data_IF_994764292267
#
_entry.id   IF_994764292267
#
_cell.length_a   1.000
_cell.length_b   1.000
_cell.length_c   1.000
_cell.angle_alpha   90.00
_cell.angle_beta   90.00
_cell.angle_gamma   90.00
#
_symmetry.space_group_name_H-M   'P 1'
#
loop_
_entity.id
_entity.type
_entity.pdbx_description
1 polymer ?
#
# COMPACT_ATOMS: atom_id res chain seq x y z
N UNK A 1 -12.29 -1.68 0.40
CA UNK A 1 -13.94 -1.81 -0.16
C UNK A 1 -14.13 -2.92 -0.42
N UNK A 2 -15.08 -4.05 -1.05
CA UNK A 2 -15.30 -5.08 -1.62
C UNK A 2 -16.56 -4.40 -2.15
N UNK A 3 -16.65 -4.92 -3.53
CA UNK A 3 -17.75 -4.53 -4.64
C UNK A 3 -18.02 -5.93 -5.18
N UNK A 4 -19.28 -4.94 -5.87
CA UNK A 4 -20.31 -6.14 -6.32
C UNK A 4 -19.36 -7.09 -7.29
N UNK A 5 -19.55 -8.28 -8.32
CA UNK A 5 -19.59 -9.00 -8.98
C UNK A 5 -18.57 -8.51 -10.14
N UNK A 6 -17.53 -8.67 -10.63
CA UNK A 6 -16.60 -7.70 -11.49
C UNK A 6 -16.00 -6.30 -11.06
N UNK A 7 -16.40 -5.67 -10.06
CA UNK A 7 -15.94 -4.35 -9.62
C UNK A 7 -14.58 -4.81 -8.99
N UNK A 8 -13.53 -4.28 -9.09
CA UNK A 8 -12.17 -4.11 -8.88
C UNK A 8 -12.16 -3.54 -7.14
N UNK A 9 -11.76 -3.74 -6.28
CA UNK A 9 -11.95 -3.27 -5.03
C UNK A 9 -11.29 -1.86 -4.78
N UNK A 10 -11.76 -0.61 -3.85
CA UNK A 10 -11.29 0.38 -3.99
C UNK A 10 -10.24 0.35 -2.06
N UNK A 11 -8.87 0.54 -2.88
CA UNK A 11 -7.73 0.43 -1.72
C UNK A 11 -7.12 1.84 -2.02
N UNK A 12 -7.43 2.85 -1.08
CA UNK A 12 -6.07 3.82 -0.61
C UNK A 12 -5.35 3.21 0.13
N UNK A 13 -4.09 3.41 -0.40
CA UNK A 13 -2.72 3.02 0.41
C UNK A 13 -2.13 4.36 0.48
N UNK A 14 -2.17 5.33 1.67
CA UNK A 14 -0.90 6.25 1.56
C UNK A 14 -0.35 6.14 2.98
N UNK A 15 0.71 6.88 2.84
CA UNK A 15 1.48 7.31 4.00
C UNK A 15 0.50 8.55 4.34
N UNK A 16 0.72 8.58 5.75
CA UNK A 16 -0.13 9.83 6.19
C UNK A 16 0.55 11.20 5.96
N UNK A 17 1.84 10.97 5.53
CA UNK A 17 2.96 12.20 5.11
C UNK A 17 3.65 12.09 3.77
N UNK A 18 3.66 13.12 3.06
CA UNK A 18 3.76 13.17 1.51
C UNK A 18 5.76 12.95 1.49
N UNK A 19 6.11 12.74 2.67
CA UNK A 19 7.34 12.09 2.39
C UNK A 19 7.90 11.55 3.45
N UNK A 20 8.18 9.62 3.65
CA UNK A 20 8.43 9.49 4.81
C UNK A 20 10.07 9.51 4.89
N UNK A 21 10.19 10.51 6.09
CA UNK A 21 11.74 10.76 6.48
C UNK A 21 11.16 10.57 7.97
N UNK A 22 12.07 9.88 8.76
CA UNK A 22 11.42 10.42 9.87
C UNK A 22 11.68 11.89 10.72
N UNK A 23 11.15 11.69 12.14
CA UNK A 23 11.58 13.29 12.84
C UNK A 23 10.68 14.25 12.92
N UNK A 24 9.59 14.89 12.20
CA UNK A 24 9.48 16.09 12.24
C UNK A 24 8.46 16.86 13.03
N UNK A 25 7.77 15.93 13.74
CA UNK A 25 6.65 16.01 14.53
C UNK A 25 6.52 15.44 16.04
N UNK A 26 7.69 16.01 16.01
CA UNK A 26 8.26 15.40 18.09
C UNK A 26 7.63 17.42 18.46
N UNK A 27 7.00 17.94 17.48
CA UNK A 27 7.30 19.57 18.00
C UNK A 27 6.25 20.66 17.88
N UNK A 28 5.19 20.30 16.91
CA UNK A 28 4.29 22.05 16.52
C UNK A 28 3.39 21.95 17.56
N UNK A 29 2.98 22.30 18.94
CA UNK A 29 2.02 23.27 19.48
C UNK A 29 0.76 23.03 19.98
N UNK A 30 0.95 21.81 20.66
CA UNK A 30 -0.36 22.16 21.72
C UNK A 30 -0.57 20.65 23.05
N UNK A 31 -0.03 21.40 23.79
CA UNK A 31 0.60 20.25 25.14
C UNK A 31 -0.73 19.24 25.26
N UNK A 32 -0.33 18.08 25.83
CA UNK A 32 -0.45 16.90 26.41
C UNK A 32 -0.18 15.56 25.80
N UNK A 33 0.10 14.56 26.36
CA UNK A 33 1.27 13.86 26.55
C UNK A 33 0.42 12.18 25.50
N UNK A 34 1.59 11.59 25.03
CA UNK A 34 1.38 9.51 25.13
C UNK A 34 2.65 9.44 24.45
N UNK A 35 3.31 8.39 25.67
CA UNK A 35 3.97 7.27 25.07
C UNK A 35 3.71 6.00 26.34
N UNK A 36 2.37 5.24 26.23
CA UNK A 36 2.42 3.73 26.89
C UNK A 36 1.69 3.05 25.32
N UNK A 37 2.49 2.13 24.84
CA UNK A 37 2.00 1.32 23.99
C UNK A 37 0.69 1.54 22.89
N UNK A 38 1.37 2.75 22.09
CA UNK A 38 0.60 3.44 21.23
C UNK A 38 -0.40 2.80 20.08
N UNK A 39 -1.34 2.49 20.71
CA UNK A 39 -3.04 2.14 20.22
C UNK A 39 -2.71 0.57 19.80
N UNK A 40 -1.48 -0.58 19.19
CA UNK A 40 -1.12 -1.51 19.24
C UNK A 40 -0.17 -2.21 19.74
N UNK A 41 0.11 -1.62 21.29
CA UNK A 41 0.85 -2.39 21.78
C UNK A 41 2.82 -1.89 21.53
N UNK A 42 2.92 -1.64 20.53
CA UNK A 42 4.41 -1.71 20.14
C UNK A 42 5.23 -0.42 20.14
N UNK A 43 4.37 0.85 20.74
CA UNK A 43 5.17 1.73 21.62
C UNK A 43 5.31 3.28 20.17
N UNK A 44 5.71 3.94 20.37
CA UNK A 44 6.46 5.19 20.14
C UNK A 44 7.71 4.92 20.04
N UNK A 45 8.12 5.11 18.15
CA UNK A 45 9.56 5.14 18.19
C UNK A 45 10.68 5.51 19.17
N UNK A 46 11.66 5.35 19.52
CA UNK A 46 12.41 5.94 20.23
C UNK A 46 13.87 4.97 20.17
N UNK A 47 15.20 6.12 20.54
CA UNK A 47 16.19 5.50 20.46
C UNK A 47 16.48 4.22 20.89
N UNK A 48 17.12 2.99 20.71
CA UNK A 48 17.42 1.95 21.36
C UNK A 48 16.52 1.02 21.50
N UNK A 49 15.54 0.94 20.96
CA UNK A 49 14.60 0.10 20.59
C UNK A 49 14.54 -0.95 19.48
N UNK A 50 14.29 -2.04 19.34
CA UNK A 50 14.35 -2.45 18.13
C UNK A 50 13.11 -2.56 17.53
N UNK A 51 13.20 -2.05 16.24
CA UNK A 51 12.03 -1.64 14.94
C UNK A 51 11.22 -2.77 15.51
N UNK A 52 10.00 -2.10 15.41
CA UNK A 52 8.79 -2.88 15.26
C UNK A 52 7.50 -2.12 14.21
N UNK A 53 6.97 -2.54 13.57
CA UNK A 53 5.75 -1.98 13.09
C UNK A 53 4.20 -2.09 14.06
N UNK A 54 3.45 -1.18 14.18
CA UNK A 54 2.30 -1.24 14.86
C UNK A 54 1.71 -0.86 13.70
N UNK A 55 0.93 -1.95 13.69
CA UNK A 55 -0.92 -1.28 12.34
C UNK A 55 -2.37 -1.97 13.07
N UNK A 56 -3.01 -0.88 13.50
CA UNK A 56 -4.58 -0.78 13.23
C UNK A 56 -5.04 -1.23 12.09
N UNK A 57 -5.87 -1.96 12.48
CA UNK A 57 -6.45 -2.45 11.46
C UNK A 57 -8.17 -2.09 11.75
N UNK A 58 -8.96 -1.66 11.07
CA UNK A 58 -10.83 -1.77 10.74
C UNK A 58 -11.40 -2.84 9.64
N UNK A 59 -12.31 -3.01 10.29
CA UNK A 59 -12.84 -4.40 9.32
C UNK A 59 -14.33 -4.34 9.47
N UNK A 60 -15.31 -3.58 8.27
CA UNK A 60 -16.49 -3.12 8.58
C UNK A 60 -16.86 -4.77 7.19
N UNK A 61 -17.90 -4.96 7.84
CA UNK A 61 -19.18 -5.82 7.26
C UNK A 61 -20.36 -4.84 6.46
N UNK A 62 -19.73 -4.48 5.19
CA UNK A 62 -21.09 -4.05 4.66
C UNK A 62 -22.40 -4.61 4.33
N UNK A 63 -22.69 -5.59 4.64
CA UNK A 63 -24.05 -6.04 5.25
C UNK A 63 -24.72 -5.37 6.43
N UNK A 64 -24.17 -5.33 7.48
CA UNK A 64 -24.34 -4.62 8.85
C UNK A 64 -24.91 -3.12 8.35
N UNK A 65 -23.56 -2.42 7.63
CA UNK A 65 -24.14 -0.92 7.67
C UNK A 65 -24.73 -0.66 6.47
N UNK A 66 -25.09 -1.45 5.26
CA UNK A 66 -25.79 -1.35 4.00
C UNK A 66 -26.92 -2.93 3.76
N UNK A 67 -28.03 -2.71 4.78
CA UNK A 67 -28.73 -3.76 4.57
C UNK A 67 -29.54 -3.57 3.48
N UNK A 68 -29.53 -2.41 2.73
CA UNK A 68 -30.53 -2.20 1.53
C UNK A 68 -29.70 -2.51 0.28
N UNK A 69 -28.36 -2.91 0.24
CA UNK A 69 -27.57 -2.94 -0.88
C UNK A 69 -26.78 -1.69 -1.64
N UNK A 70 -27.25 -0.01 -1.54
CA UNK A 70 -27.57 0.53 -2.17
C UNK A 70 -26.30 1.01 -2.60
N UNK A 71 -24.97 0.75 -1.46
CA UNK A 71 -23.85 1.00 -1.43
C UNK A 71 -23.25 1.39 -2.43
N UNK A 72 -23.11 -0.28 -3.11
CA UNK A 72 -22.63 -0.50 -4.57
C UNK A 72 -22.86 0.21 -5.77
N UNK A 73 -24.48 0.48 -5.78
CA UNK A 73 -25.09 1.18 -6.99
C UNK A 73 -23.90 2.43 -6.68
N UNK A 74 -24.40 2.68 -5.69
CA UNK A 74 -23.82 4.52 -5.12
C UNK A 74 -22.32 5.23 -5.92
N UNK A 75 -21.72 3.91 -5.01
CA UNK A 75 -20.13 3.92 -5.18
C UNK A 75 -19.53 3.40 -6.78
N UNK A 76 -20.17 3.27 -7.22
CA UNK A 76 -20.44 2.85 -8.74
C UNK A 76 -20.05 3.84 -9.56
N UNK A 77 -21.41 4.59 -9.30
CA UNK A 77 -22.08 6.07 -9.60
C UNK A 77 -20.94 6.93 -9.49
N UNK A 78 -20.66 7.41 -8.08
CA UNK A 78 -19.39 8.33 -7.94
C UNK A 78 -18.23 7.91 -8.20
N UNK A 79 -17.52 6.59 -8.38
CA UNK A 79 -16.40 6.27 -9.25
C UNK A 79 -16.40 7.15 -10.46
N UNK A 80 -17.90 6.81 -11.10
CA UNK A 80 -17.87 7.08 -12.58
C UNK A 80 -17.55 8.58 -13.03
N UNK A 81 -18.15 9.19 -12.12
CA UNK A 81 -18.73 10.53 -11.95
C UNK A 81 -17.39 11.04 -11.57
N UNK A 82 -16.32 10.43 -10.66
CA UNK A 82 -15.20 11.08 -10.55
C UNK A 82 -14.06 11.01 -11.80
N UNK A 83 -14.21 9.62 -12.67
CA UNK A 83 -13.73 9.25 -14.26
C UNK A 83 -13.84 10.24 -14.67
N UNK A 84 -15.04 10.79 -14.93
CA UNK A 84 -15.45 11.37 -16.03
C UNK A 84 -15.36 12.86 -16.02
N UNK A 85 -14.22 13.20 -15.01
CA UNK A 85 -14.19 14.62 -14.50
C UNK A 85 -12.46 14.64 -15.97
N UNK A 86 -12.66 16.10 -16.52
CA UNK A 86 -11.71 16.63 -17.15
C UNK A 86 -10.30 16.73 -16.37
N UNK A 87 -9.59 16.09 -16.73
CA UNK A 87 -8.14 15.87 -16.68
C UNK A 87 -7.18 17.63 -16.19
N UNK A 88 -6.33 17.53 -15.47
CA UNK A 88 -5.48 18.65 -15.12
C UNK A 88 -4.86 18.73 -16.28
N UNK A 89 -4.46 20.32 -16.51
CA UNK A 89 -3.51 20.40 -18.18
C UNK A 89 -2.26 19.21 -18.17
N UNK A 90 -2.51 18.59 -19.44
CA UNK A 90 -0.94 17.59 -19.35
C UNK A 90 -1.50 16.13 -18.49
N UNK A 91 -2.99 16.12 -17.76
CA UNK A 91 -2.63 14.47 -17.60
C UNK A 91 -3.63 13.73 -18.21
N UNK A 92 -3.28 12.47 -18.85
CA UNK A 92 -4.44 11.42 -19.31
C UNK A 92 -5.72 10.98 -19.18
N UNK A 93 -6.05 11.04 -17.94
CA UNK A 93 -7.29 10.59 -16.88
C UNK A 93 -7.23 10.48 -15.99
N UNK A 94 -8.28 11.17 -15.30
CA UNK A 94 -8.65 11.26 -13.92
C UNK A 94 -8.82 9.76 -13.22
N UNK A 95 -7.20 9.13 -12.42
CA UNK A 95 -7.53 8.11 -11.66
C UNK A 95 -7.97 7.64 -10.17
N UNK A 96 -8.27 6.65 -10.34
CA UNK A 96 -9.15 6.28 -8.78
C UNK A 96 -8.12 5.74 -7.75
N UNK A 97 -8.09 5.41 -6.50
CA UNK A 97 -6.95 4.88 -5.72
C UNK A 97 -6.91 3.23 -5.86
N UNK A 98 -5.94 2.61 -6.34
CA UNK A 98 -5.84 1.15 -6.64
C UNK A 98 -5.66 1.20 -8.19
N UNK A 99 -6.22 1.98 -8.95
CA UNK A 99 -5.58 1.82 -10.30
C UNK A 99 -4.12 1.79 -10.77
N UNK A 100 -3.23 3.24 -10.39
CA UNK A 100 -1.80 2.68 -10.65
C UNK A 100 -1.32 1.15 -10.65
N UNK A 101 -1.94 1.03 -9.05
CA UNK A 101 -1.39 -0.65 -8.45
C UNK A 101 -2.11 -1.51 -9.34
N UNK A 102 -3.19 -1.40 -9.87
CA UNK A 102 -3.64 -2.64 -10.79
C UNK A 102 -2.99 -2.25 -12.09
N UNK A 103 -3.13 -1.29 -12.59
CA UNK A 103 -2.26 -0.98 -13.97
C UNK A 103 -0.60 -1.49 -13.46
N UNK A 104 0.10 -1.19 -12.77
CA UNK A 104 1.65 -2.01 -12.49
C UNK A 104 1.22 -3.53 -12.35
N UNK A 105 0.51 -3.86 -11.61
CA UNK A 105 0.15 -5.09 -11.26
C UNK A 105 0.05 -5.95 -12.61
N UNK A 106 -0.71 -5.72 -13.47
CA UNK A 106 -0.88 -6.27 -14.94
C UNK A 106 0.12 -6.12 -15.97
N UNK A 107 1.03 -4.96 -15.81
CA UNK A 107 1.69 -4.97 -16.41
C UNK A 107 3.55 -6.42 -15.97
N UNK A 108 3.33 -6.29 -14.66
CA UNK A 108 4.35 -6.79 -14.21
C UNK A 108 3.77 -8.22 -14.33
N UNK A 109 2.72 -8.78 -13.85
CA UNK A 109 2.13 -10.08 -13.92
C UNK A 109 2.61 -10.50 -15.83
N UNK A 110 2.44 -10.03 -16.44
CA UNK A 110 2.94 -9.80 -17.58
C UNK A 110 4.24 -10.27 -18.47
N UNK A 111 4.94 -9.04 -17.65
CA UNK A 111 5.96 -8.85 -18.38
C UNK A 111 7.46 -8.74 -17.58
N UNK A 112 7.08 -9.43 -16.70
CA UNK A 112 7.88 -9.59 -15.21
C UNK A 112 8.19 -8.42 -14.94
N UNK A 113 8.79 -8.57 -13.07
CA UNK A 113 8.94 -7.88 -12.09
C UNK A 113 10.20 -6.85 -12.66
N UNK A 114 10.53 -5.61 -13.03
CA UNK A 114 12.38 -4.82 -13.16
C UNK A 114 12.38 -4.82 -11.64
N UNK A 115 14.20 -5.35 -11.74
CA UNK A 115 14.80 -5.23 -10.44
C UNK A 115 16.21 -4.66 -11.27
N UNK A 116 16.79 -3.16 -10.78
CA UNK A 116 17.72 -3.35 -10.62
C UNK A 116 19.17 -4.20 -10.72
N UNK A 117 20.04 -4.09 -11.32
CA UNK A 117 21.01 -5.18 -11.47
C UNK A 117 21.81 -5.58 -9.96
N UNK A 118 21.83 -4.42 -9.26
CA UNK A 118 22.54 -4.02 -7.66
C UNK A 118 21.83 -5.04 -7.04
N UNK A 119 20.08 -4.45 -7.03
CA UNK A 119 19.33 -5.56 -6.46
C UNK A 119 19.23 -7.08 -6.44
N UNK A 120 19.25 -7.01 -7.96
CA UNK A 120 19.64 -8.59 -7.78
C UNK A 120 20.63 -9.19 -7.50
N UNK A 121 22.35 -8.65 -7.85
CA UNK A 121 23.14 -9.12 -7.31
C UNK A 121 23.54 -8.71 -5.18
N UNK A 122 22.54 -8.21 -4.68
CA UNK A 122 22.30 -8.20 -3.97
C UNK A 122 21.61 -9.71 -3.18
N UNK A 123 20.66 -9.97 -3.88
CA UNK A 123 19.48 -11.27 -3.44
C UNK A 123 20.44 -12.59 -3.96
N UNK A 124 20.69 -12.37 -4.95
CA UNK A 124 21.62 -13.43 -5.07
C UNK A 124 22.74 -13.92 -3.64
N UNK A 125 23.31 -12.83 -3.69
CA UNK A 125 24.65 -13.11 -2.56
C UNK A 125 24.50 -13.58 -1.54
N UNK A 126 23.07 -12.94 -0.90
CA UNK A 126 22.14 -13.59 0.20
C UNK A 126 21.82 -14.76 0.09
N UNK A 127 21.29 -15.11 -0.94
CA UNK A 127 20.86 -16.29 -1.00
C UNK A 127 22.23 -17.69 -1.30
N UNK A 128 23.26 -17.31 -1.69
CA UNK A 128 24.71 -18.07 -1.23
C UNK A 128 24.94 -18.45 0.12
N UNK A 129 25.05 -17.06 0.69
CA UNK A 129 25.26 -17.14 2.53
C UNK A 129 24.80 -18.30 3.32
N UNK A 130 23.36 -18.14 2.71
CA UNK A 130 21.93 -18.79 3.61
C UNK A 130 22.15 -20.28 3.06
N UNK A 131 22.76 -20.65 1.61
CA UNK A 131 23.06 -22.23 0.87
C UNK A 131 22.19 -22.17 0.47
N UNK A 132 21.81 -21.52 -0.60
CA UNK A 132 20.91 -22.13 -1.70
C UNK A 132 21.89 -22.46 -2.59
N UNK A 133 21.12 -23.60 -3.14
CA UNK A 133 22.21 -24.38 -4.43
C UNK A 133 22.20 -23.26 -5.55
N UNK A 134 23.63 -23.12 -5.90
CA UNK A 134 24.16 -22.27 -7.51
C UNK A 134 23.18 -22.79 -8.55
N UNK A 135 22.46 -24.16 -8.43
CA UNK A 135 21.59 -24.81 -9.75
C UNK A 135 20.05 -23.97 -9.35
N UNK A 136 20.21 -23.68 -8.22
CA UNK A 136 18.63 -23.09 -8.11
C UNK A 136 18.92 -22.01 -8.54
N UNK A 137 19.92 -21.20 -8.15
CA UNK A 137 19.66 -19.73 -8.54
C UNK A 137 20.08 -19.62 -10.12
N UNK A 138 20.70 -20.46 -10.62
CA UNK A 138 20.65 -20.22 -11.96
C UNK A 138 19.38 -20.31 -12.50
N UNK A 139 18.41 -21.03 -12.40
CA UNK A 139 17.34 -21.79 -12.75
C UNK A 139 16.55 -20.44 -12.56
N UNK A 140 16.75 -19.24 -11.34
CA UNK A 140 15.81 -18.13 -11.13
C UNK A 140 16.05 -17.06 -11.72
N UNK A 141 17.63 -17.23 -13.00
CA UNK A 141 18.23 -16.14 -13.60
C UNK A 141 17.75 -16.24 -14.87
N UNK A 142 17.06 -17.32 -15.25
CA UNK A 142 16.88 -17.88 -16.70
C UNK A 142 15.25 -17.29 -17.01
#
# INVERSE_FOLDING_TARGET
MPRSEGHAPIAPDFATWVVAEGEVLVASRGGKKLPKGALTGTGATSGGRRFANGMLAFYVDPKVVDTSHVFDAEVSRHVDFIRATRPAAGGDQVLIPGDPERKTRAGRSQNGIPLPDDTWAAIVNTAREIGVSEISIQRAAA
#
